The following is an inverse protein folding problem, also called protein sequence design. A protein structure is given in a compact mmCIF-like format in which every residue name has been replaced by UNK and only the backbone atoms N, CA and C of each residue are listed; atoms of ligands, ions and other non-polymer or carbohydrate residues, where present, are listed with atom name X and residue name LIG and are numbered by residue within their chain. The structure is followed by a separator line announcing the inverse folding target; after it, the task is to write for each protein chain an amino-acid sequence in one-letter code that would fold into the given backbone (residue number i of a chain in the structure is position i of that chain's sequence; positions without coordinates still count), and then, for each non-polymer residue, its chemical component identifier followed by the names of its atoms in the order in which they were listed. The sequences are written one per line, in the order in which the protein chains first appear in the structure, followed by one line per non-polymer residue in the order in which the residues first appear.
data_IF_368648284713
#
_entry.id   IF_368648284713
#
_cell.length_a   1.000
_cell.length_b   1.000
_cell.length_c   1.000
_cell.angle_alpha   90.00
_cell.angle_beta   90.00
_cell.angle_gamma   90.00
#
_symmetry.space_group_name_H-M   'P 1'
#
loop_
_entity.id
_entity.type
_entity.pdbx_description
1 polymer ?
#
# COMPACT_ATOMS: atom_id res chain seq x y z
N UNK A 1 -0.71 -13.95 7.96
CA UNK A 1 0.09 -12.55 8.31
C UNK A 1 1.34 -13.01 9.43
N UNK A 2 2.61 -12.09 9.52
CA UNK A 2 3.84 -12.24 10.00
C UNK A 2 3.30 -11.37 11.43
N UNK A 3 4.21 -11.24 12.40
CA UNK A 3 3.69 -10.79 13.88
C UNK A 3 3.09 -9.28 13.09
N UNK A 4 2.71 -8.43 14.06
CA UNK A 4 2.22 -6.88 14.06
C UNK A 4 3.50 -6.73 14.47
N UNK A 5 4.34 -6.59 15.36
CA UNK A 5 5.43 -5.86 15.33
C UNK A 5 6.44 -5.78 14.56
N UNK A 6 6.62 -7.42 13.59
CA UNK A 6 7.82 -6.94 12.44
C UNK A 6 6.91 -5.99 11.51
N UNK A 7 5.86 -6.32 11.19
CA UNK A 7 5.21 -5.10 10.08
C UNK A 7 5.20 -4.16 10.34
N UNK A 8 4.71 -3.65 11.57
CA UNK A 8 4.95 -1.94 12.09
C UNK A 8 6.18 -1.33 11.64
N UNK A 9 7.50 -2.39 12.34
CA UNK A 9 8.79 -2.01 12.52
C UNK A 9 9.29 -1.71 10.97
N UNK A 10 9.02 -2.52 9.47
CA UNK A 10 9.06 -2.78 8.73
C UNK A 10 8.52 -0.90 8.08
N UNK A 11 7.04 -0.77 8.01
CA UNK A 11 6.51 0.12 7.91
C UNK A 11 7.58 1.75 8.01
N UNK A 12 7.70 1.43 9.38
CA UNK A 12 8.34 2.76 9.87
C UNK A 12 9.44 2.40 9.65
N UNK A 13 10.82 1.49 9.20
CA UNK A 13 11.92 1.63 8.35
C UNK A 13 11.82 2.58 6.98
N UNK A 14 10.45 1.90 6.42
CA UNK A 14 9.98 2.63 5.11
C UNK A 14 9.32 3.91 5.46
N UNK A 15 9.59 4.78 6.33
CA UNK A 15 9.09 5.96 6.82
C UNK A 15 7.32 6.09 6.25
N UNK A 16 7.02 4.82 6.61
CA UNK A 16 4.98 5.24 6.61
C UNK A 16 4.97 5.74 7.89
N UNK A 17 3.94 6.35 7.82
CA UNK A 17 3.16 7.28 9.36
C UNK A 17 1.68 6.20 8.91
N UNK A 18 1.86 5.66 10.15
CA UNK A 18 0.53 5.04 10.14
C UNK A 18 -0.77 5.87 11.27
N UNK A 19 -0.05 7.10 11.31
CA UNK A 19 -1.45 8.12 11.88
C UNK A 19 -1.90 8.78 10.38
N UNK A 20 -1.28 8.32 9.24
CA UNK A 20 -1.54 9.04 7.82
C UNK A 20 -3.54 8.29 7.40
N UNK A 21 -4.07 8.63 6.37
CA UNK A 21 -5.10 7.40 5.85
C UNK A 21 -3.94 6.85 4.69
N UNK A 22 -4.11 5.49 4.86
CA UNK A 22 -3.32 4.78 4.16
C UNK A 22 -4.24 4.00 3.05
N UNK A 23 -3.93 3.96 1.83
CA UNK A 23 -4.84 3.43 0.84
C UNK A 23 -3.79 2.32 0.39
N UNK A 24 -3.77 1.19 0.17
CA UNK A 24 -2.88 0.38 -0.39
C UNK A 24 -2.90 -0.06 -1.63
N UNK A 25 -1.90 -0.20 -2.52
CA UNK A 25 -2.50 -0.51 -3.98
C UNK A 25 -0.99 -1.86 -4.52
N UNK A 26 -1.48 -2.52 -5.74
CA UNK A 26 -0.59 -3.53 -5.61
C UNK A 26 -0.86 -3.18 -8.14
N UNK A 27 -1.00 -3.97 -8.78
CA UNK A 27 -1.59 -4.33 -10.02
C UNK A 27 -2.24 -4.06 -9.99
N UNK A 28 -3.56 -5.20 -9.27
CA UNK A 28 -5.05 -5.14 -9.85
C UNK A 28 -5.90 -5.34 -8.34
N UNK A 29 -5.06 -4.55 -7.29
CA UNK A 29 -5.56 -4.60 -5.70
C UNK A 29 -5.68 -5.88 -4.88
N UNK A 30 -5.36 -7.21 -5.69
CA UNK A 30 -5.03 -8.52 -4.69
C UNK A 30 -4.02 -8.37 -3.49
N UNK A 31 -2.90 -8.29 -4.12
CA UNK A 31 -2.12 -8.19 -2.97
C UNK A 31 -2.17 -6.88 -1.52
N UNK A 32 -2.86 -6.06 -2.03
CA UNK A 32 -3.11 -5.13 -1.32
C UNK A 32 -4.21 -5.36 -0.56
N UNK A 33 -5.24 -6.17 -1.00
CA UNK A 33 -6.14 -6.60 0.13
C UNK A 33 -5.69 -7.68 1.02
N UNK A 34 -4.72 -8.50 0.74
CA UNK A 34 -4.34 -9.05 2.03
C UNK A 34 -3.29 -8.11 3.00
N UNK A 35 -3.03 -7.18 2.62
CA UNK A 35 -1.66 -6.32 3.15
C UNK A 35 -3.09 -5.27 4.17
N UNK A 36 -4.54 -4.79 3.46
CA UNK A 36 -5.43 -3.90 4.22
C UNK A 36 -6.22 -4.84 5.53
N UNK A 37 -6.42 -6.26 4.77
CA UNK A 37 -7.01 -7.17 5.56
C UNK A 37 -5.56 -7.23 7.08
N UNK A 38 -4.52 -7.26 7.04
CA UNK A 38 -3.54 -7.06 8.09
C UNK A 38 -3.75 -6.17 8.72
N UNK A 39 -3.92 -4.58 8.07
CA UNK A 39 -3.66 -3.27 8.93
C UNK A 39 -5.03 -3.22 9.39
N UNK A 40 -6.39 -3.81 9.29
CA UNK A 40 -7.86 -3.94 9.94
C UNK A 40 -7.45 -4.62 11.23
N UNK A 41 -6.53 -5.86 11.09
CA UNK A 41 -6.71 -6.99 12.09
C UNK A 41 -5.51 -6.31 13.12
N UNK A 42 -4.37 -5.33 12.91
CA UNK A 42 -3.45 -4.71 13.71
C UNK A 42 -4.39 -3.04 13.94
N UNK A 43 -5.47 -3.29 14.08
CA UNK A 43 -6.07 -1.64 14.37
C UNK A 43 -6.36 -0.64 13.63
N UNK A 44 -5.49 -0.92 12.51
CA UNK A 44 -6.06 0.33 11.39
C UNK A 44 -6.83 1.15 10.81
N UNK A 45 -7.60 1.61 11.43
CA UNK A 45 -9.34 1.69 10.54
C UNK A 45 -9.23 2.67 9.89
N UNK A 46 -8.03 3.95 9.89
CA UNK A 46 -8.24 4.58 8.60
C UNK A 46 -7.53 4.37 7.36
N UNK A 47 -7.69 2.77 6.89
CA UNK A 47 -7.20 2.79 5.50
C UNK A 47 -8.34 2.19 4.23
N UNK A 48 -7.57 2.02 3.30
CA UNK A 48 -8.47 1.79 2.16
C UNK A 48 -7.59 1.00 1.14
N UNK A 49 -8.35 0.45 0.37
CA UNK A 49 -7.95 0.34 -1.22
C UNK A 49 -7.79 0.75 -2.42
N UNK A 50 -6.66 1.16 -2.66
CA UNK A 50 -7.03 1.53 -4.28
C UNK A 50 -7.07 0.60 -5.13
N UNK A 51 -8.20 0.14 -5.35
CA UNK A 51 -8.12 -0.90 -6.14
C UNK A 51 -7.41 -1.46 -7.29
N UNK A 52 -7.95 -0.29 -8.38
CA UNK A 52 -7.51 -0.71 -9.95
C UNK A 52 -5.62 -0.69 -9.88
N UNK A 53 -5.48 -0.16 -9.00
CA UNK A 53 -3.80 -0.12 -8.83
C UNK A 53 -3.16 0.54 -10.43
N UNK A 54 -2.02 -0.54 -10.26
CA UNK A 54 -0.86 0.27 -11.43
C UNK A 54 -2.09 0.08 -12.84
N UNK A 55 -2.47 -1.30 -12.89
CA UNK A 55 -3.20 -1.52 -14.14
C UNK A 55 -3.99 -0.30 -14.41
N UNK A 56 -4.75 0.27 -13.82
CA UNK A 56 -5.90 1.32 -13.92
C UNK A 56 -4.70 2.63 -14.05
N UNK A 57 -3.91 3.04 -13.38
CA UNK A 57 -2.51 3.86 -12.99
C UNK A 57 -2.64 4.18 -14.67
N UNK A 58 -1.69 2.64 -15.36
CA UNK A 58 -1.20 2.62 -16.26
C UNK A 58 -2.14 2.62 -17.91
N UNK A 59 -3.52 2.48 -17.70
CA UNK A 59 -3.91 2.80 -18.46
C UNK A 59 -4.58 4.37 -19.09
N UNK A 60 -3.97 5.26 -18.45
CA UNK A 60 -4.09 6.87 -18.56
C UNK A 60 -2.77 6.72 -19.02
N UNK A 61 -2.40 7.64 -20.43
CA UNK A 61 -1.01 7.83 -20.72
C UNK A 61 -0.53 8.87 -19.81
N UNK A 62 -1.95 9.61 -19.70
CA UNK A 62 -1.69 11.34 -18.93
C UNK A 62 -1.55 10.90 -17.80
N UNK A 63 -1.42 10.04 -16.82
CA UNK A 63 -0.84 9.92 -15.60
C UNK A 63 0.61 9.77 -15.68
N UNK A 64 1.15 10.52 -14.72
CA UNK A 64 2.80 10.52 -14.33
C UNK A 64 3.18 9.24 -14.33
N UNK A 65 4.69 8.67 -14.83
CA UNK A 65 4.93 7.06 -14.30
C UNK A 65 6.32 7.56 -13.78
N UNK A 66 7.29 6.96 -13.07
CA UNK A 66 8.60 6.78 -13.30
C UNK A 66 8.96 5.08 -13.76
N UNK A 67 10.29 5.15 -13.93
CA UNK A 67 10.96 3.69 -14.09
C UNK A 67 12.56 4.72 -13.67
N UNK A 68 13.13 3.24 -13.89
CA UNK A 68 14.53 2.66 -13.58
C UNK A 68 15.19 2.55 -12.58
N UNK A 69 16.38 2.97 -11.96
CA UNK A 69 16.60 3.17 -9.90
C UNK A 69 16.38 4.59 -9.64
N UNK A 70 15.55 4.60 -8.82
CA UNK A 70 15.18 5.71 -7.47
C UNK A 70 16.06 6.41 -7.03
N UNK A 71 16.32 7.74 -7.18
CA UNK A 71 17.36 8.69 -6.73
C UNK A 71 17.33 9.06 -5.21
#
# INVERSE_FOLDING_TARGET
MRNADEIQNLWKSQNINTNNHLAFMCGSGWRAAEVLTYANVMGFDNTSLYSDGWIGWSNDPSNPTETGEPK
#
